data_IF_179258272619
#
_entry.id   IF_179258272619
#
_cell.length_a   1.000
_cell.length_b   1.000
_cell.length_c   1.000
_cell.angle_alpha   90.00
_cell.angle_beta   90.00
_cell.angle_gamma   90.00
#
_symmetry.space_group_name_H-M   'P 1'
#
loop_
_entity.id
_entity.type
_entity.pdbx_description
1 polymer ?
#
# COMPACT_ATOMS: atom_id res chain seq x y z
N UNK A 1 -37.75 37.61 2.79
CA UNK A 1 -36.74 38.29 3.45
C UNK A 1 -35.76 37.46 2.94
N UNK A 2 -34.25 37.63 1.73
CA UNK A 2 -33.62 36.97 1.17
C UNK A 2 -32.81 36.03 1.71
N UNK A 3 -32.57 35.08 1.16
CA UNK A 3 -32.05 33.70 1.06
C UNK A 3 -30.47 34.02 0.82
N UNK A 4 -29.54 34.37 1.75
CA UNK A 4 -28.16 34.54 1.56
C UNK A 4 -27.55 32.88 1.91
N UNK A 5 -27.75 32.60 0.56
CA UNK A 5 -27.11 31.86 0.04
C UNK A 5 -25.39 31.12 0.69
N UNK A 6 -25.44 30.16 1.66
CA UNK A 6 -23.96 29.43 1.62
C UNK A 6 -23.08 29.49 0.89
N UNK A 7 -22.73 30.35 -0.16
CA UNK A 7 -21.74 30.39 -0.87
C UNK A 7 -20.42 30.00 -0.09
N UNK A 8 -20.41 28.66 -0.02
CA UNK A 8 -18.87 28.22 0.67
C UNK A 8 -18.00 28.84 -0.37
N UNK A 9 -16.68 29.28 -0.26
CA UNK A 9 -15.33 29.51 -1.46
C UNK A 9 -15.26 28.35 -2.39
N UNK A 10 -15.50 28.38 -3.36
CA UNK A 10 -14.66 27.53 -4.27
C UNK A 10 -13.39 26.52 -3.86
N UNK A 11 -12.80 26.76 -3.70
CA UNK A 11 -11.40 26.47 -2.83
C UNK A 11 -11.65 25.24 -1.30
N UNK A 12 -12.95 25.58 -0.77
CA UNK A 12 -13.28 25.09 0.06
C UNK A 12 -13.65 23.96 -0.11
N UNK A 13 -14.55 24.02 -1.39
CA UNK A 13 -15.33 22.95 -1.69
C UNK A 13 -14.57 21.33 -2.51
N UNK A 14 -13.35 22.52 -3.15
CA UNK A 14 -12.37 21.25 -3.75
C UNK A 14 -11.48 21.22 -2.85
N UNK A 15 -11.36 21.56 -1.48
CA UNK A 15 -10.56 20.49 -0.23
C UNK A 15 -11.54 19.47 0.15
N UNK A 16 -12.76 20.05 0.29
CA UNK A 16 -13.62 18.85 0.75
C UNK A 16 -14.01 17.72 -0.19
N UNK A 17 -13.65 18.31 -1.61
CA UNK A 17 -14.36 16.96 -2.60
C UNK A 17 -12.82 15.77 -2.46
N UNK A 18 -11.35 16.81 -2.59
CA UNK A 18 -10.60 16.08 -2.60
C UNK A 18 -10.18 15.11 -1.25
N UNK A 19 -10.54 15.67 -0.04
CA UNK A 19 -9.56 14.89 1.08
C UNK A 19 -10.91 14.21 1.26
N UNK A 20 -12.22 14.24 0.98
CA UNK A 20 -13.29 12.65 0.86
C UNK A 20 -13.06 11.91 -0.28
N UNK A 21 -12.71 12.06 -1.47
CA UNK A 21 -12.38 11.30 -2.33
C UNK A 21 -11.45 10.17 -1.91
N UNK A 22 -9.91 11.26 -1.41
CA UNK A 22 -8.73 10.02 -1.36
C UNK A 22 -9.06 9.47 0.16
N UNK A 23 -10.22 10.09 1.12
CA UNK A 23 -10.27 9.02 2.06
C UNK A 23 -11.62 7.66 1.74
N UNK A 24 -12.04 8.09 0.89
CA UNK A 24 -13.15 6.62 0.36
C UNK A 24 -12.15 6.13 -0.29
N UNK A 25 -11.29 6.10 -1.66
CA UNK A 25 -10.51 5.40 -1.65
C UNK A 25 -9.44 4.34 -0.91
N UNK A 26 -9.29 5.26 0.01
CA UNK A 26 -8.05 4.67 0.78
C UNK A 26 -8.95 3.62 1.56
N UNK A 27 -10.09 4.22 2.18
CA UNK A 27 -10.83 2.79 3.21
C UNK A 27 -11.29 1.84 1.72
N UNK A 28 -11.45 1.68 0.86
CA UNK A 28 -12.01 1.11 -0.28
C UNK A 28 -10.55 0.39 -0.42
N UNK A 29 -9.28 0.45 -0.53
CA UNK A 29 -8.40 -0.16 -0.62
C UNK A 29 -8.07 -0.89 0.57
N UNK A 30 -7.93 -0.62 1.71
CA UNK A 30 -7.43 -0.90 2.75
C UNK A 30 -8.81 -2.16 3.35
N UNK A 31 -10.03 -1.93 2.66
CA UNK A 31 -11.29 -3.12 3.29
C UNK A 31 -10.82 -4.17 2.13
N UNK A 32 -10.34 -4.63 0.93
CA UNK A 32 -9.63 -5.06 -0.13
C UNK A 32 -8.91 -5.72 0.15
N UNK A 33 -7.81 -4.74 0.83
CA UNK A 33 -6.60 -5.46 1.33
C UNK A 33 -7.03 -6.36 2.18
N UNK A 34 -7.79 -5.94 3.43
CA UNK A 34 -8.33 -7.07 4.25
C UNK A 34 -8.96 -8.45 4.48
N UNK A 35 -9.78 -8.14 3.06
CA UNK A 35 -10.59 -9.58 3.11
C UNK A 35 -9.52 -10.43 2.09
N UNK A 36 -8.59 -10.22 1.38
CA UNK A 36 -7.64 -10.66 0.85
C UNK A 36 -6.83 -11.78 1.70
N UNK A 37 -6.67 -11.41 2.70
CA UNK A 37 -5.74 -12.05 3.84
C UNK A 37 -5.91 -12.36 4.89
N UNK A 38 -7.79 -12.42 5.28
CA UNK A 38 -8.39 -12.49 6.61
C UNK A 38 -8.35 -14.18 7.21
N UNK A 39 -8.26 -15.17 5.38
CA UNK A 39 -8.01 -16.36 5.35
C UNK A 39 -7.12 -16.99 5.94
N UNK A 40 -5.78 -15.88 5.76
CA UNK A 40 -4.57 -16.00 6.29
C UNK A 40 -4.40 -15.65 7.69
N UNK A 41 -5.05 -15.52 8.49
CA UNK A 41 -5.00 -14.78 9.32
C UNK A 41 -4.34 -13.20 9.60
N UNK A 42 -4.06 -12.58 8.73
CA UNK A 42 -3.21 -11.38 8.42
C UNK A 42 -4.15 -10.37 8.33
N UNK A 43 -3.34 -9.07 8.37
CA UNK A 43 -3.79 -7.77 8.44
C UNK A 43 -3.45 -7.28 7.50
N UNK A 44 -4.38 -6.25 6.66
CA UNK A 44 -3.93 -5.14 5.41
C UNK A 44 -2.55 -4.90 5.51
N UNK A 45 -1.90 -4.01 6.23
CA UNK A 45 -0.39 -3.56 6.33
C UNK A 45 0.65 -4.99 6.09
N UNK A 46 0.17 -6.13 6.32
CA UNK A 46 1.18 -7.31 5.73
C UNK A 46 0.98 -7.41 4.37
N UNK A 47 0.19 -7.41 3.46
CA UNK A 47 -0.02 -7.25 1.76
C UNK A 47 0.95 -6.45 0.94
N UNK A 48 1.72 -5.92 1.56
CA UNK A 48 2.74 -4.78 0.52
C UNK A 48 3.66 -5.65 1.13
N UNK A 49 4.00 -6.08 2.47
CA UNK A 49 5.30 -6.82 2.81
C UNK A 49 4.96 -7.90 1.69
N UNK A 50 4.29 -9.00 2.02
CA UNK A 50 4.14 -10.11 1.19
C UNK A 50 4.44 -9.56 -0.34
N UNK A 51 3.60 -8.38 -0.92
CA UNK A 51 3.73 -8.35 -2.22
C UNK A 51 4.98 -7.90 -2.72
N UNK A 52 5.92 -6.91 -1.62
CA UNK A 52 7.04 -6.31 -2.13
C UNK A 52 8.24 -7.93 -2.42
N UNK A 53 8.02 -8.74 -1.42
CA UNK A 53 9.27 -9.79 -1.29
C UNK A 53 8.81 -11.08 -2.02
N UNK A 54 7.48 -10.61 -2.74
CA UNK A 54 7.48 -11.70 -4.03
C UNK A 54 7.88 -11.12 -4.88
N UNK A 55 8.00 -9.53 -5.53
CA UNK A 55 8.48 -9.38 -6.59
C UNK A 55 10.14 -9.57 -5.91
N UNK A 56 10.69 -9.71 -5.06
CA UNK A 56 11.99 -9.69 -4.63
C UNK A 56 12.24 -10.93 -4.65
N UNK A 57 12.22 -11.75 -5.18
CA UNK A 57 13.33 -13.27 -4.41
C UNK A 57 14.34 -13.74 -3.80
N UNK A 58 15.11 -12.64 -4.04
CA UNK A 58 16.46 -12.90 -3.42
C UNK A 58 16.26 -11.74 -2.25
N UNK A 59 14.67 -11.99 -1.51
CA UNK A 59 14.54 -11.17 -0.43
C UNK A 59 14.77 -9.67 -0.13
N UNK A 60 14.18 -9.03 0.48
CA UNK A 60 14.14 -7.32 1.58
C UNK A 60 14.64 -7.36 2.67
N UNK A 61 16.17 -6.31 2.97
CA UNK A 61 15.93 -6.09 4.60
C UNK A 61 14.91 -5.38 4.84
N UNK A 62 14.52 -4.87 6.02
CA UNK A 62 14.24 -4.04 6.38
C UNK A 62 13.96 -2.75 6.33
N UNK A 63 15.04 -2.16 6.46
CA UNK A 63 15.11 -0.80 5.98
C UNK A 63 14.61 -0.55 4.26
N UNK A 64 15.03 -1.81 3.25
CA UNK A 64 14.28 -1.79 1.77
C UNK A 64 12.85 -2.04 2.07
N UNK A 65 12.20 -2.74 3.16
CA UNK A 65 10.79 -2.40 3.42
C UNK A 65 10.16 -1.37 3.58
N UNK A 66 10.76 -0.79 4.74
CA UNK A 66 10.21 0.96 4.92
C UNK A 66 10.10 1.76 3.85
N UNK A 67 11.04 1.58 3.20
CA UNK A 67 11.77 2.56 1.88
C UNK A 67 10.12 1.91 0.58
N UNK A 68 10.18 0.71 0.65
CA UNK A 68 9.30 0.05 -0.52
C UNK A 68 7.96 0.56 -0.01
N UNK A 69 7.87 -0.26 0.95
CA UNK A 69 6.19 0.39 1.27
C UNK A 69 5.67 1.48 2.08
N UNK A 70 6.61 3.07 1.59
CA UNK A 70 6.47 3.94 2.26
C UNK A 70 5.92 3.87 4.06
N UNK A 71 6.41 3.34 4.73
CA UNK A 71 5.81 2.46 5.97
C UNK A 71 6.93 2.94 7.03
N UNK A 72 6.84 3.03 8.07
CA UNK A 72 7.92 3.59 9.00
C UNK A 72 8.45 2.20 9.54
N UNK A 73 9.29 2.24 10.12
CA UNK A 73 10.04 1.46 10.43
C UNK A 73 9.71 0.79 12.17
N UNK A 74 8.84 1.32 12.67
CA UNK A 74 7.79 0.81 14.13
C UNK A 74 7.10 -0.78 13.52
N UNK A 75 6.49 0.16 12.17
CA UNK A 75 5.12 0.00 11.76
C UNK A 75 6.24 -1.67 10.69
N UNK A 76 6.66 -1.49 10.24
CA UNK A 76 7.77 -2.94 9.55
C UNK A 76 8.23 -3.76 10.61
N UNK A 77 8.55 -3.32 11.70
CA UNK A 77 9.16 -4.02 12.72
C UNK A 77 8.13 -4.84 13.17
N UNK A 78 7.08 -4.48 13.81
CA UNK A 78 5.89 -4.57 14.35
C UNK A 78 5.65 -6.41 13.11
N UNK A 79 5.08 -5.45 11.87
CA UNK A 79 4.75 -6.36 11.14
C UNK A 79 5.49 -7.49 10.52
N UNK A 80 6.58 -7.44 10.08
CA UNK A 80 7.64 -8.66 10.37
C UNK A 80 7.30 -9.57 11.29
N UNK A 81 7.77 -8.89 12.35
CA UNK A 81 7.50 -10.10 13.50
C UNK A 81 6.56 -11.24 13.70
N UNK A 82 4.84 -9.93 13.64
CA UNK A 82 3.96 -10.64 13.01
C UNK A 82 3.74 -11.98 12.19
N UNK A 83 4.14 -11.73 10.86
CA UNK A 83 4.75 -12.65 9.56
C UNK A 83 5.68 -13.65 9.84
N UNK A 84 6.75 -13.62 10.78
CA UNK A 84 7.60 -14.49 11.00
C UNK A 84 7.24 -15.36 11.78
N UNK A 85 6.71 -15.16 13.23
CA UNK A 85 5.69 -16.03 13.82
C UNK A 85 4.84 -16.53 13.39
N UNK A 86 4.23 -16.19 12.12
CA UNK A 86 3.03 -16.96 11.49
C UNK A 86 3.93 -17.87 10.92
N UNK A 87 4.86 -18.12 10.57
CA UNK A 87 5.77 -18.47 9.60
C UNK A 87 5.80 -18.28 7.80
N UNK A 88 5.05 -17.25 7.63
CA UNK A 88 5.10 -16.39 6.30
C UNK A 88 6.31 -16.02 5.78
N UNK A 89 7.58 -15.72 6.46
CA UNK A 89 8.43 -14.77 6.28
C UNK A 89 9.43 -15.24 7.16
N UNK A 90 10.56 -15.37 6.48
CA UNK A 90 11.74 -16.34 7.03
C UNK A 90 13.09 -15.36 6.58
N UNK A 91 14.48 -14.99 7.52
CA UNK A 91 15.51 -14.65 7.35
C UNK A 91 15.71 -15.46 6.07
N UNK A 92 16.32 -14.94 4.98
CA UNK A 92 17.76 -15.89 4.23
C UNK A 92 18.68 -16.48 4.95
N UNK A 93 18.98 -17.75 3.97
CA UNK A 93 20.54 -18.03 4.58
C UNK A 93 21.41 -17.06 4.99
N UNK A 94 22.19 -17.32 5.60
CA UNK A 94 23.13 -16.40 5.80
C UNK A 94 24.93 -16.51 4.82
N UNK A 95 25.01 -15.88 3.76
CA UNK A 95 25.99 -15.95 2.96
C UNK A 95 27.10 -15.29 3.93
N UNK A 96 27.66 -15.15 4.90
CA UNK A 96 28.43 -15.08 5.53
C UNK A 96 28.78 -13.61 5.92
N UNK A 97 27.78 -12.68 5.74
CA UNK A 97 27.40 -11.97 6.35
C UNK A 97 26.49 -11.62 7.20
N UNK A 98 27.36 -10.93 8.34
CA UNK A 98 26.47 -11.75 9.50
C UNK A 98 25.23 -10.12 9.63
N UNK A 99 25.29 -9.11 8.90
CA UNK A 99 24.63 -7.79 9.20
C UNK A 99 23.53 -7.49 8.37
N UNK A 100 22.21 -7.31 8.27
CA UNK A 100 21.41 -6.97 7.30
C UNK A 100 21.07 -8.29 6.61
N UNK A 101 20.68 -9.37 6.92
CA UNK A 101 20.09 -10.78 6.24
C UNK A 101 18.60 -10.11 5.83
N UNK A 102 18.87 -10.54 4.49
CA UNK A 102 17.26 -10.05 3.94
C UNK A 102 16.21 -10.87 4.44
N UNK A 103 14.94 -10.81 4.24
CA UNK A 103 13.86 -11.65 4.19
C UNK A 103 13.30 -12.26 3.23
N UNK A 104 12.84 -13.14 3.59
CA UNK A 104 12.24 -14.37 2.17
C UNK A 104 11.04 -14.54 2.31
N UNK A 105 10.36 -14.86 1.54
CA UNK A 105 8.99 -15.85 1.65
C UNK A 105 9.17 -17.04 1.74
N UNK A 106 8.31 -18.07 2.72
CA UNK A 106 8.44 -19.08 3.22
C UNK A 106 7.33 -19.79 1.77
N UNK A 107 7.19 -20.69 1.88
CA UNK A 107 6.33 -21.92 0.81
C UNK A 107 5.19 -20.89 1.34
N UNK A 108 3.80 -21.36 2.20
CA UNK A 108 3.26 -20.53 3.08
C UNK A 108 3.27 -18.75 3.04
N UNK A 109 3.99 -18.30 2.54
CA UNK A 109 4.43 -17.18 2.31
C UNK A 109 4.39 -16.79 0.46
N UNK A 110 4.63 -17.25 0.14
CA UNK A 110 4.74 -17.58 -1.62
C UNK A 110 2.98 -18.04 -1.67
N UNK A 111 2.56 -18.83 -1.00
CA UNK A 111 1.14 -19.16 -1.56
C UNK A 111 0.47 -17.87 -0.92
N UNK A 112 0.36 -17.60 0.19
CA UNK A 112 -0.39 -16.00 0.56
C UNK A 112 -0.22 -15.30 -0.26
N UNK A 113 1.11 -14.69 -0.93
CA UNK A 113 1.22 -13.63 -1.54
C UNK A 113 1.15 -13.56 -3.01
N UNK A 114 0.95 -15.34 -3.81
CA UNK A 114 0.18 -15.25 -4.95
C UNK A 114 -1.20 -15.17 -4.78
N UNK A 115 -1.46 -15.69 -4.12
CA UNK A 115 -3.30 -14.72 -3.89
C UNK A 115 -3.74 -13.99 -3.87
N UNK A 116 -2.56 -12.89 -2.93
CA UNK A 116 -2.49 -11.28 -2.59
C UNK A 116 -2.54 -10.34 -4.26
N UNK A 117 -1.42 -11.40 -5.15
CA UNK A 117 -1.55 -10.56 -6.24
C UNK A 117 -2.20 -10.62 -6.87
N UNK A 118 -3.26 -12.15 -7.22
CA UNK A 118 -4.67 -12.17 -8.24
C UNK A 118 -5.41 -11.21 -7.71
N UNK A 119 -5.68 -10.77 -6.09
CA UNK A 119 -6.50 -10.23 -6.47
C UNK A 119 -6.06 -8.65 -6.04
N UNK A 120 -5.10 -8.15 -6.28
CA UNK A 120 -4.87 -7.23 -6.37
C UNK A 120 -4.82 -6.63 -8.15
N UNK A 121 -4.72 -7.72 -9.00
CA UNK A 121 -4.39 -7.37 -9.97
C UNK A 121 -6.21 -7.60 -10.55
N UNK A 122 -7.34 -7.84 -9.95
CA UNK A 122 -8.43 -7.77 -9.87
C UNK A 122 -9.43 -6.49 -9.72
N UNK A 123 -8.68 -5.82 -8.29
CA UNK A 123 -8.96 -4.50 -8.09
C UNK A 123 -8.36 -3.42 -8.69
N UNK A 124 -7.24 -2.92 -8.90
CA UNK A 124 -6.71 -2.46 -10.00
C UNK A 124 -7.86 -2.54 -11.67
N UNK A 125 -7.72 -3.59 -12.08
CA UNK A 125 -8.62 -3.59 -13.08
C UNK A 125 -10.40 -3.03 -13.26
N UNK A 126 -10.99 -3.59 -11.73
CA UNK A 126 -11.78 -3.20 -11.61
C UNK A 126 -12.17 -1.48 -10.72
N UNK A 127 -11.30 -1.42 -10.51
CA UNK A 127 -11.36 0.40 -9.73
C UNK A 127 -10.48 1.16 -10.94
N UNK A 128 -9.97 0.89 -11.88
CA UNK A 128 -9.97 1.69 -13.38
C UNK A 128 -10.92 1.52 -14.43
N UNK A 129 -12.36 0.43 -14.26
CA UNK A 129 -13.50 0.27 -15.16
C UNK A 129 -13.99 1.25 -15.91
N UNK A 130 -13.66 1.70 -16.81
CA UNK A 130 -14.60 2.77 -17.39
C UNK A 130 -13.42 4.33 -17.87
N UNK A 131 -12.43 3.94 -17.50
CA UNK A 131 -10.91 4.83 -18.13
C UNK A 131 -10.42 3.94 -19.23
N UNK A 132 -9.63 5.12 -19.84
CA UNK A 132 -9.55 4.95 -20.88
C UNK A 132 -7.86 4.27 -20.79
N UNK A 133 -6.69 4.11 -21.53
CA UNK A 133 -5.48 4.19 -20.50
C UNK A 133 -5.00 5.38 -20.98
N UNK A 134 -5.18 6.18 -21.62
CA UNK A 134 -4.52 7.64 -21.59
C UNK A 134 -5.84 8.47 -20.23
N UNK A 135 -6.35 8.32 -19.47
CA UNK A 135 -7.26 8.85 -18.76
C UNK A 135 -6.48 8.32 -17.45
N UNK A 136 -6.10 6.99 -17.26
CA UNK A 136 -5.41 6.22 -16.31
C UNK A 136 -4.27 6.72 -16.30
N UNK A 137 -3.36 7.09 -17.22
CA UNK A 137 -1.98 7.86 -17.45
C UNK A 137 -2.18 9.05 -17.02
N UNK A 138 -3.40 9.84 -17.34
CA UNK A 138 -3.20 11.34 -17.06
C UNK A 138 -3.79 11.20 -15.04
N UNK A 139 -4.24 10.24 -14.48
CA UNK A 139 -4.86 10.16 -13.70
C UNK A 139 -3.63 10.15 -12.20
N UNK A 140 -2.91 9.21 -13.38
CA UNK A 140 -1.45 8.70 -11.99
C UNK A 140 -0.49 9.73 -11.95
N UNK A 141 -0.35 10.61 -13.30
CA UNK A 141 0.74 11.53 -13.47
C UNK A 141 0.22 13.11 -12.71
N UNK A 142 -1.38 13.40 -12.52
CA UNK A 142 -1.78 14.06 -11.55
C UNK A 142 -1.71 13.91 -10.11
N UNK A 143 -1.90 12.73 -9.67
CA UNK A 143 -1.93 12.02 -8.80
C UNK A 143 -0.74 12.07 -7.61
N UNK A 144 0.25 11.65 -8.50
CA UNK A 144 2.15 11.75 -7.91
C UNK A 144 2.13 13.16 -8.17
N UNK A 145 2.10 13.70 -9.10
CA UNK A 145 2.79 15.41 -8.68
C UNK A 145 1.59 15.81 -7.42
N UNK A 146 0.34 15.76 -7.32
CA UNK A 146 0.01 15.75 -5.89
C UNK A 146 0.72 15.66 -4.77
N UNK A 147 0.93 14.28 -4.73
CA UNK A 147 1.19 13.67 -3.70
C UNK A 147 2.87 14.50 -3.32
N UNK A 148 3.55 14.62 -4.22
CA UNK A 148 5.16 15.53 -4.53
C UNK A 148 4.86 16.57 -3.40
N UNK A 149 3.91 17.47 -4.53
CA UNK A 149 3.83 19.08 -4.22
C UNK A 149 2.91 18.99 -2.38
N UNK A 150 2.13 17.99 -1.52
CA UNK A 150 2.14 17.92 -0.42
C UNK A 150 3.22 17.18 0.56
N UNK A 151 4.09 16.23 -0.29
CA UNK A 151 5.71 16.13 0.81
C UNK A 151 6.00 17.20 0.81
N UNK A 152 6.49 17.93 0.08
CA UNK A 152 7.35 19.50 -0.57
C UNK A 152 6.76 20.53 0.40
N UNK A 153 5.46 20.40 0.81
CA UNK A 153 4.79 21.41 1.65
C UNK A 153 4.82 20.96 3.10
N UNK A 154 4.87 19.49 3.77
CA UNK A 154 4.80 19.08 4.52
C UNK A 154 6.08 19.27 5.36
N UNK A 155 7.66 19.48 5.27
CA UNK A 155 8.31 19.37 5.15
C UNK A 155 9.11 18.04 5.82
N UNK A 156 8.94 16.89 5.16
CA UNK A 156 9.08 15.54 5.52
C UNK A 156 9.83 15.18 4.42
#
# INVERSE_FOLDING_TARGET
>A
MNTYTNKRCPMFNRFEQFTTAISQINKSVQRIKSTEVNSYGLKANHVMILFQLKRNPAGLTPSQLCENCEVDKAAISRSLKELTGKGFVREAEPDGRKYRIPLVLTASGTDAAQHIEKAIQSAVEIGGAGLTDRQRAEFYHSLLLIARNLEDYSGT
#
